data_IF_535631900529
#
_entry.id   IF_535631900529
#
_cell.length_a   1.000
_cell.length_b   1.000
_cell.length_c   1.000
_cell.angle_alpha   90.00
_cell.angle_beta   90.00
_cell.angle_gamma   90.00
#
_symmetry.space_group_name_H-M   'P 1'
#
loop_
_entity.id
_entity.type
_entity.pdbx_description
1 polymer ?
#
# COMPACT_ATOMS: atom_id res chain seq x y z
N UNK A 1 -16.66 13.76 -4.40
CA UNK A 1 -16.59 13.60 -4.78
C UNK A 1 -15.17 13.18 -4.64
N UNK A 2 -14.54 13.63 -4.56
CA UNK A 2 -13.58 13.41 -4.40
C UNK A 2 -12.96 12.44 -4.29
N UNK A 3 -12.18 12.10 -5.26
CA UNK A 3 -11.24 11.37 -4.89
C UNK A 3 -10.41 11.64 -4.52
N UNK A 4 -9.69 11.51 -3.58
CA UNK A 4 -8.84 12.57 -2.75
C UNK A 4 -8.04 11.27 -2.72
N UNK A 5 -8.34 10.29 -2.59
CA UNK A 5 -7.22 9.22 -2.51
C UNK A 5 -6.61 9.13 -2.77
N UNK A 6 -5.12 9.04 -2.81
CA UNK A 6 -4.00 9.30 -3.19
C UNK A 6 -3.43 8.12 -3.12
N UNK A 7 -2.24 7.86 -3.94
CA UNK A 7 -1.12 6.54 -4.03
C UNK A 7 -1.04 5.80 -2.64
N UNK A 8 -0.46 6.86 -1.69
CA UNK A 8 -0.30 6.68 -0.28
C UNK A 8 -1.15 5.88 0.47
N UNK A 9 -2.39 6.99 0.91
CA UNK A 9 -3.62 6.26 1.20
C UNK A 9 -4.17 4.88 0.59
N UNK A 10 -4.20 4.92 -0.75
CA UNK A 10 -4.65 3.51 -1.04
C UNK A 10 -3.84 2.24 -0.65
N UNK A 11 -2.41 2.68 -0.34
CA UNK A 11 -1.67 1.63 0.07
C UNK A 11 -1.72 1.11 0.96
N UNK A 12 -1.90 2.02 2.16
CA UNK A 12 -2.25 2.06 3.89
C UNK A 12 -3.64 1.57 3.45
N UNK A 13 -4.95 1.64 2.80
CA UNK A 13 -5.94 0.85 3.21
C UNK A 13 -5.89 -0.92 2.33
N UNK A 14 -4.69 -1.16 1.67
CA UNK A 14 -4.69 -2.70 1.00
C UNK A 14 -4.02 -3.23 2.23
N UNK A 15 -2.60 -2.34 2.87
CA UNK A 15 -2.00 -3.25 3.94
C UNK A 15 -2.71 -3.64 5.38
N UNK A 16 -3.72 -2.71 5.39
CA UNK A 16 -4.69 -2.93 6.51
C UNK A 16 -5.71 -4.13 5.70
N UNK A 17 -5.98 -4.42 4.84
CA UNK A 17 -6.94 -4.98 4.61
C UNK A 17 -6.43 -6.53 4.85
N UNK A 18 -5.16 -6.71 4.78
CA UNK A 18 -4.59 -7.96 4.79
C UNK A 18 -4.75 -9.34 3.49
N UNK A 19 -4.65 -8.33 2.36
CA UNK A 19 -4.70 -8.60 1.28
C UNK A 19 -3.29 -9.00 0.51
N UNK A 20 -2.76 -8.27 1.43
CA UNK A 20 -1.12 -8.17 0.68
C UNK A 20 0.11 -8.63 1.62
N UNK A 21 1.15 -9.01 1.42
CA UNK A 21 1.52 -9.41 2.63
C UNK A 21 3.27 -8.57 2.15
N UNK A 22 3.72 -8.03 1.26
CA UNK A 22 4.71 -7.67 0.63
C UNK A 22 4.70 -6.34 0.03
N UNK A 23 5.91 -5.04 0.07
CA UNK A 23 5.04 -4.27 -0.55
C UNK A 23 4.88 -4.74 -2.15
N UNK A 24 5.61 -5.47 -2.49
CA UNK A 24 6.00 -5.43 -3.69
C UNK A 24 4.22 -5.64 -3.98
N UNK A 25 3.45 -6.67 -3.53
CA UNK A 25 2.22 -6.93 -3.74
C UNK A 25 1.56 -5.95 -3.75
N UNK A 26 1.49 -4.73 -2.48
CA UNK A 26 1.03 -3.49 -2.85
C UNK A 26 1.18 -2.68 -3.84
N UNK A 27 2.30 -2.89 -4.40
CA UNK A 27 2.69 -2.25 -5.79
C UNK A 27 2.18 -2.70 -7.13
N UNK A 28 1.65 -4.15 -6.99
CA UNK A 28 0.77 -4.44 -7.99
C UNK A 28 -0.36 -4.27 -7.54
N UNK A 29 -0.92 -4.54 -7.04
CA UNK A 29 -2.11 -4.31 -6.54
C UNK A 29 -2.52 -2.62 -7.16
N UNK A 30 -1.93 -1.75 -7.10
CA UNK A 30 -2.08 -0.32 -7.23
C UNK A 30 -1.62 -0.52 -8.86
N UNK A 31 -1.40 -0.60 -9.35
CA UNK A 31 -0.97 -1.06 -10.56
C UNK A 31 -2.38 -1.75 -11.17
N UNK A 32 -2.47 -2.20 -10.73
CA UNK A 32 -4.22 -3.10 -11.42
C UNK A 32 -4.82 -1.90 -11.22
N UNK A 33 -4.93 -1.05 -10.17
CA UNK A 33 -6.23 0.34 -9.82
C UNK A 33 -5.42 1.22 -10.91
N UNK A 34 -4.55 1.35 -12.29
CA UNK A 34 -4.51 2.32 -11.91
C UNK A 34 -3.62 3.91 -11.92
N UNK A 35 -2.90 3.04 -10.46
CA UNK A 35 -2.50 4.31 -9.95
C UNK A 35 -1.18 4.31 -10.28
N UNK A 36 -0.78 5.65 -11.19
CA UNK A 36 0.53 5.70 -11.87
C UNK A 36 1.14 6.05 -10.59
N UNK A 37 3.04 5.92 -10.63
CA UNK A 37 3.68 6.41 -9.57
C UNK A 37 4.01 5.58 -8.65
N UNK A 38 3.10 4.31 -8.40
CA UNK A 38 3.15 3.78 -7.30
C UNK A 38 4.55 3.27 -6.62
N UNK A 39 5.24 2.67 -7.68
CA UNK A 39 6.70 2.55 -7.44
C UNK A 39 7.66 3.71 -7.24
N UNK A 40 7.35 4.29 -7.36
CA UNK A 40 7.89 5.73 -6.57
C UNK A 40 7.41 6.14 -5.08
N UNK A 41 6.70 6.11 -5.30
CA UNK A 41 5.78 6.29 -4.46
C UNK A 41 6.24 5.71 -3.03
N UNK A 42 6.10 4.66 -3.40
CA UNK A 42 6.28 3.27 -2.29
C UNK A 42 7.83 3.16 -2.07
N UNK A 43 8.61 3.72 -2.54
CA UNK A 43 10.55 3.48 -2.47
C UNK A 43 10.85 4.04 -0.97
N UNK A 44 10.94 4.74 -0.61
CA UNK A 44 10.88 5.44 1.06
C UNK A 44 10.80 4.79 2.00
N UNK A 45 12.10 4.34 2.62
CA UNK A 45 12.14 3.65 3.49
C UNK A 45 11.27 3.81 4.45
N UNK A 46 10.63 4.66 5.10
CA UNK A 46 9.73 5.09 6.32
C UNK A 46 8.51 4.62 5.44
N UNK A 47 7.83 4.95 4.48
CA UNK A 47 6.61 4.42 4.22
C UNK A 47 7.09 2.89 3.87
N UNK A 48 7.74 2.11 3.27
CA UNK A 48 8.18 0.70 3.14
C UNK A 48 7.71 0.39 4.88
N UNK A 49 8.53 0.66 5.69
CA UNK A 49 8.28 0.22 6.95
C UNK A 49 7.15 0.12 7.53
N UNK A 50 6.44 1.44 7.67
CA UNK A 50 5.29 1.79 7.61
C UNK A 50 4.06 0.81 7.58
N UNK A 51 3.86 0.49 6.21
CA UNK A 51 3.43 -0.72 5.75
C UNK A 51 3.69 -1.69 5.89
N UNK A 52 4.69 -2.32 5.99
CA UNK A 52 5.08 -3.76 6.29
C UNK A 52 4.54 -3.89 7.99
N UNK A 53 4.72 -2.91 8.96
CA UNK A 53 4.21 -3.02 9.98
C UNK A 53 2.38 -3.01 10.45
N UNK A 54 1.57 -2.21 8.90
CA UNK A 54 0.54 -2.57 9.25
C UNK A 54 0.02 -3.98 8.27
N UNK A 55 0.85 -4.31 6.96
CA UNK A 55 0.51 -5.92 6.77
C UNK A 55 0.63 -6.91 8.27
N UNK A 56 1.65 -7.04 9.37
CA UNK A 56 2.00 -7.74 9.91
C UNK A 56 0.92 -7.41 11.10
N UNK A 57 0.74 -5.96 11.30
CA UNK A 57 -0.64 -6.16 12.23
C UNK A 57 -2.01 -7.12 11.47
N UNK A 58 -2.05 -6.69 10.28
CA UNK A 58 -3.08 -7.44 9.94
C UNK A 58 -2.83 -8.87 9.90
N UNK A 59 -2.26 -9.74 9.72
CA UNK A 59 -1.97 -10.91 9.45
C UNK A 59 -1.75 -11.76 11.35
N UNK A 60 -1.91 -10.77 12.06
CA UNK A 60 -2.03 -11.26 12.99
C UNK A 60 -3.53 -11.04 13.85
N UNK A 61 -4.42 -10.32 13.07
CA UNK A 61 -5.78 -10.44 13.34
C UNK A 61 -6.01 -11.14 13.09
#
# INVERSE_FOLDING_TARGET
MSDTTNTIERAYQIAKSGSCRTVEQIIYQLNREHFEGAVAHLTGAGIRKTLKDLMATAVKA
#
